data_IF_744817251897
#
_entry.id   IF_744817251897
#
_cell.length_a   1.000
_cell.length_b   1.000
_cell.length_c   1.000
_cell.angle_alpha   90.00
_cell.angle_beta   90.00
_cell.angle_gamma   90.00
#
_symmetry.space_group_name_H-M   'P 1'
#
loop_
_entity.id
_entity.type
_entity.pdbx_description
1 polymer ?
#
# COMPACT_ATOMS: atom_id res chain seq x y z
N UNK A 1 13.54 -32.77 -37.40
CA UNK A 1 11.52 -31.88 -36.31
C UNK A 1 12.32 -31.68 -35.02
N UNK A 2 12.94 -30.65 -34.51
CA UNK A 2 13.30 -30.43 -33.23
C UNK A 2 12.60 -29.93 -31.88
N UNK A 3 12.80 -30.73 -30.80
CA UNK A 3 11.75 -30.35 -29.72
C UNK A 3 12.55 -29.04 -29.50
N UNK A 4 12.13 -27.74 -29.33
CA UNK A 4 12.25 -26.73 -28.65
C UNK A 4 11.67 -26.72 -27.00
N UNK A 5 12.52 -26.62 -26.40
CA UNK A 5 12.21 -26.54 -24.64
C UNK A 5 11.65 -25.44 -24.45
N UNK A 6 10.36 -24.89 -23.43
CA UNK A 6 10.14 -23.74 -22.81
C UNK A 6 11.47 -22.81 -22.03
N UNK A 7 11.80 -21.67 -22.22
CA UNK A 7 12.75 -21.01 -21.45
C UNK A 7 12.33 -21.17 -20.31
N UNK A 8 13.01 -21.18 -19.00
CA UNK A 8 12.79 -20.76 -17.77
C UNK A 8 12.58 -19.61 -17.64
N UNK A 9 10.62 -19.24 -17.09
CA UNK A 9 10.78 -18.06 -16.47
C UNK A 9 11.94 -17.27 -15.65
N UNK A 10 11.97 -15.93 -16.26
CA UNK A 10 12.73 -15.27 -15.11
C UNK A 10 12.45 -15.52 -14.03
N UNK A 11 13.05 -15.98 -12.90
CA UNK A 11 13.00 -15.79 -11.34
C UNK A 11 12.57 -14.54 -11.37
N UNK A 12 11.17 -14.13 -11.03
CA UNK A 12 11.06 -13.04 -10.19
C UNK A 12 12.89 -12.53 -8.48
N UNK A 13 12.92 -11.46 -8.74
CA UNK A 13 13.47 -11.29 -7.93
C UNK A 13 13.30 -11.96 -6.27
N UNK A 14 14.39 -12.86 -6.24
CA UNK A 14 14.59 -13.37 -4.97
C UNK A 14 15.48 -12.14 -4.23
N UNK A 15 14.24 -11.61 -3.46
CA UNK A 15 14.33 -10.53 -2.50
C UNK A 15 15.56 -11.48 -1.10
N UNK A 16 16.93 -11.30 -2.21
CA UNK A 16 18.43 -12.21 -1.47
C UNK A 16 18.47 -11.13 -0.39
N UNK A 17 18.98 -11.70 0.53
CA UNK A 17 18.37 -11.60 2.14
C UNK A 17 18.53 -10.07 2.50
N UNK A 18 17.66 -9.48 3.44
CA UNK A 18 17.91 -7.94 3.78
C UNK A 18 18.16 -8.15 5.49
N UNK A 19 19.14 -9.39 5.56
CA UNK A 19 19.89 -9.41 7.06
C UNK A 19 21.28 -8.76 7.34
N UNK A 20 21.59 -8.04 6.37
CA UNK A 20 22.78 -7.78 6.78
C UNK A 20 23.26 -6.48 6.87
N UNK A 21 22.48 -5.46 5.97
CA UNK A 21 22.14 -4.24 6.18
C UNK A 21 22.09 -3.51 7.30
N UNK A 22 22.86 -2.63 7.97
CA UNK A 22 22.33 -1.57 8.90
C UNK A 22 21.35 -0.86 8.96
N UNK A 23 20.45 -0.44 9.76
CA UNK A 23 19.43 0.45 9.61
C UNK A 23 19.83 2.00 8.73
N UNK A 24 18.99 2.79 8.51
CA UNK A 24 19.87 3.84 7.75
C UNK A 24 20.25 4.88 8.58
N UNK A 25 19.58 4.97 9.58
CA UNK A 25 20.23 5.09 10.97
C UNK A 25 21.99 5.29 11.85
N UNK A 26 21.71 3.84 11.58
CA UNK A 26 23.10 3.15 11.79
C UNK A 26 24.13 3.62 10.84
N UNK A 27 23.78 3.70 9.17
CA UNK A 27 25.00 3.86 8.19
C UNK A 27 25.41 5.46 8.42
N UNK A 28 24.62 6.18 9.06
CA UNK A 28 24.71 8.16 8.66
C UNK A 28 26.66 7.82 10.32
N UNK A 29 25.53 7.11 11.31
CA UNK A 29 26.74 6.54 12.28
C UNK A 29 28.14 6.15 11.85
N UNK A 30 28.01 5.22 10.90
CA UNK A 30 29.04 4.20 10.70
C UNK A 30 29.53 5.17 9.33
N UNK A 31 29.15 5.79 8.72
CA UNK A 31 29.49 6.94 7.87
C UNK A 31 30.66 7.92 8.49
N UNK A 32 30.17 8.08 10.00
CA UNK A 32 30.73 9.63 10.57
C UNK A 32 29.90 10.87 10.59
N UNK A 33 29.10 10.82 9.64
CA UNK A 33 27.79 11.68 9.70
C UNK A 33 27.16 12.08 10.70
N UNK A 34 26.67 11.20 11.28
CA UNK A 34 25.92 11.39 12.75
C UNK A 34 26.62 11.10 13.67
N UNK A 35 26.77 11.32 14.91
CA UNK A 35 27.36 11.16 16.17
C UNK A 35 26.25 10.15 17.30
N UNK A 36 26.79 8.79 17.83
CA UNK A 36 26.05 8.23 18.33
C UNK A 36 25.38 8.92 19.49
N UNK A 37 25.48 10.10 20.23
CA UNK A 37 24.67 11.13 21.01
C UNK A 37 23.73 11.85 19.92
N UNK A 38 24.26 12.03 18.77
CA UNK A 38 22.69 12.78 17.42
C UNK A 38 21.96 11.67 18.08
N UNK A 39 21.97 10.19 17.27
CA UNK A 39 21.34 9.08 16.98
C UNK A 39 19.92 9.21 18.24
N UNK A 40 20.96 8.91 19.49
CA UNK A 40 20.04 8.39 20.76
C UNK A 40 19.43 10.03 21.09
N UNK A 41 19.80 11.02 20.94
CA UNK A 41 18.61 12.17 20.65
C UNK A 41 17.91 12.59 19.64
N UNK A 42 17.94 11.97 18.67
CA UNK A 42 16.50 11.32 17.28
C UNK A 42 15.53 10.86 17.91
N UNK A 43 16.28 9.54 18.47
CA UNK A 43 15.12 8.38 19.27
C UNK A 43 14.42 8.95 20.06
N UNK A 44 15.03 9.83 21.53
CA UNK A 44 14.10 10.46 22.23
C UNK A 44 13.14 11.76 21.55
N UNK A 45 13.19 11.79 20.81
CA UNK A 45 12.47 13.42 20.31
C UNK A 45 11.60 12.59 19.04
N UNK A 46 11.96 11.42 18.48
CA UNK A 46 10.53 10.44 18.25
C UNK A 46 9.51 9.74 19.14
N UNK A 47 9.91 9.65 20.23
CA UNK A 47 9.06 9.18 21.33
C UNK A 47 8.72 10.26 21.91
N UNK A 48 9.07 11.69 21.57
CA UNK A 48 8.25 12.75 21.54
C UNK A 48 7.13 13.38 20.79
N UNK A 49 7.55 13.32 19.63
CA UNK A 49 6.91 13.37 18.46
C UNK A 49 6.16 13.11 17.24
N UNK A 50 6.72 11.24 17.51
CA UNK A 50 6.06 10.34 16.65
C UNK A 50 6.62 10.27 15.15
N UNK A 51 7.54 11.51 14.92
CA UNK A 51 8.08 11.56 13.84
C UNK A 51 9.42 10.47 13.50
N UNK A 52 9.39 10.38 12.20
CA UNK A 52 10.40 9.65 11.97
C UNK A 52 12.11 10.13 12.48
N UNK A 53 13.42 9.07 12.95
CA UNK A 53 14.34 9.53 12.93
C UNK A 53 15.33 9.54 12.43
N UNK A 54 15.11 9.47 10.66
CA UNK A 54 15.44 10.51 9.57
C UNK A 54 15.05 11.98 9.28
N UNK A 55 13.92 12.12 9.58
CA UNK A 55 12.94 13.29 9.46
C UNK A 55 13.74 14.40 10.91
N UNK A 56 14.01 14.07 11.85
CA UNK A 56 14.39 14.39 12.58
C UNK A 56 15.71 14.87 12.54
N UNK A 57 16.59 13.71 12.03
CA UNK A 57 17.86 14.44 11.86
C UNK A 57 18.25 15.35 10.87
N UNK A 58 17.15 15.43 9.74
CA UNK A 58 16.74 16.61 8.80
C UNK A 58 16.61 17.94 9.51
N UNK A 59 15.14 17.82 10.24
CA UNK A 59 15.39 18.90 10.87
C UNK A 59 16.04 19.41 12.18
N UNK A 60 16.78 18.72 13.01
CA UNK A 60 17.60 19.19 13.57
C UNK A 60 18.75 19.80 12.42
N UNK A 61 18.75 19.39 11.33
CA UNK A 61 20.32 19.86 10.56
C UNK A 61 21.34 19.54 10.88
N UNK A 62 21.24 17.73 11.59
CA UNK A 62 23.08 17.05 11.42
C UNK A 62 22.93 16.59 10.04
N UNK A 63 21.90 16.26 9.09
CA UNK A 63 22.40 15.31 7.78
C UNK A 63 21.48 16.81 6.87
N UNK A 64 22.01 16.96 5.52
CA UNK A 64 21.27 17.19 4.56
C UNK A 64 19.96 16.66 4.08
N UNK A 65 18.88 17.33 3.45
CA UNK A 65 17.78 16.44 3.34
C UNK A 65 17.73 15.31 2.31
N UNK A 66 19.07 15.85 1.18
CA UNK A 66 19.37 14.70 0.16
C UNK A 66 20.25 13.57 0.51
N UNK A 67 21.66 13.91 1.59
CA UNK A 67 21.75 12.73 1.93
C UNK A 67 20.89 11.47 2.30
N UNK A 68 20.27 11.94 3.19
CA UNK A 68 19.14 11.25 3.98
C UNK A 68 17.97 10.73 2.98
N UNK A 69 17.73 11.30 1.70
CA UNK A 69 16.69 10.94 0.64
C UNK A 69 17.55 9.93 0.10
N UNK A 70 18.97 9.61 -0.39
CA UNK A 70 19.64 8.88 -1.00
C UNK A 70 19.46 7.41 -0.29
N UNK A 71 19.91 7.74 1.02
CA UNK A 71 19.83 6.22 2.37
C UNK A 71 18.41 6.00 2.19
N UNK A 72 17.86 7.01 2.83
CA UNK A 72 16.06 6.38 2.23
C UNK A 72 15.58 5.49 0.94
N UNK A 73 16.14 6.10 -0.20
CA UNK A 73 16.06 5.35 -1.37
C UNK A 73 16.64 4.24 -1.52
N UNK A 74 17.90 4.28 -0.71
CA UNK A 74 18.66 2.40 -0.51
C UNK A 74 18.30 1.63 0.50
N UNK A 75 17.52 2.21 1.02
CA UNK A 75 16.95 1.26 2.24
C UNK A 75 15.04 0.95 2.08
N UNK A 76 14.59 1.61 0.69
CA UNK A 76 13.71 1.51 0.15
C UNK A 76 12.73 2.53 1.39
N UNK A 77 12.66 3.12 2.16
CA UNK A 77 11.82 3.75 3.36
C UNK A 77 11.03 4.92 2.52
N UNK A 78 10.11 4.39 2.28
CA UNK A 78 8.85 5.68 1.83
C UNK A 78 9.27 7.40 2.38
N UNK A 79 9.73 8.12 1.28
CA UNK A 79 9.83 9.75 1.63
C UNK A 79 9.55 10.51 -0.04
N UNK A 80 8.35 11.14 0.01
CA UNK A 80 8.18 11.63 -1.16
C UNK A 80 8.88 12.66 -2.14
N UNK A 81 9.64 11.50 -3.18
CA UNK A 81 11.08 12.18 -3.68
C UNK A 81 9.89 13.29 -5.00
N UNK A 82 10.65 14.31 -4.95
CA UNK A 82 10.19 15.19 -6.40
C UNK A 82 10.75 13.89 -7.90
N UNK A 83 9.97 13.61 -8.92
CA UNK A 83 10.28 12.97 -10.08
C UNK A 83 11.77 13.20 -10.29
N UNK A 84 12.63 12.78 -9.85
CA UNK A 84 14.06 12.59 -10.61
C UNK A 84 14.23 11.80 -11.98
N UNK A 85 13.45 12.55 -13.23
CA UNK A 85 14.55 12.32 -14.63
C UNK A 85 14.92 11.08 -14.87
N UNK A 86 14.42 9.75 -15.22
CA UNK A 86 15.13 8.64 -16.10
C UNK A 86 14.67 9.45 -17.36
N UNK A 87 15.89 9.77 -18.05
CA UNK A 87 16.05 10.26 -19.55
C UNK A 87 16.13 9.16 -20.45
N UNK A 88 14.75 8.90 -20.94
CA UNK A 88 15.37 8.20 -22.43
C UNK A 88 14.01 8.22 -23.42
N UNK A 89 14.01 8.06 -24.58
CA UNK A 89 13.51 9.37 -25.50
C UNK A 89 11.87 9.32 -25.53
N UNK A 90 10.78 10.23 -25.96
CA UNK A 90 9.84 10.73 -26.16
C UNK A 90 9.25 9.72 -27.66
N UNK A 91 8.16 9.55 -27.62
CA UNK A 91 6.80 10.84 -27.94
C UNK A 91 5.59 10.51 -27.08
N UNK A 92 5.21 12.22 -26.88
CA UNK A 92 3.97 12.17 -27.15
C UNK A 92 2.70 12.37 -25.71
N UNK A 93 2.36 13.66 -26.04
CA UNK A 93 1.69 14.38 -24.98
C UNK A 93 0.07 13.48 -25.06
N UNK A 94 -0.37 12.49 -24.45
CA UNK A 94 -1.63 12.70 -24.65
C UNK A 94 -2.86 11.93 -22.48
N UNK A 95 -2.92 12.98 -22.30
CA UNK A 95 -4.00 13.06 -21.36
C UNK A 95 -3.97 12.30 -20.38
N UNK A 96 -4.21 12.34 -18.74
CA UNK A 96 -4.18 11.45 -17.72
C UNK A 96 -4.91 11.02 -17.70
N UNK A 97 -3.96 9.71 -17.90
CA UNK A 97 -4.88 7.77 -17.55
C UNK A 97 -4.65 8.05 -16.22
N UNK A 98 -6.48 8.80 -15.74
CA UNK A 98 -6.69 8.17 -14.86
C UNK A 98 -6.78 6.54 -15.22
N UNK A 99 -6.18 5.69 -14.47
CA UNK A 99 -6.06 4.36 -14.53
C UNK A 99 -8.04 4.22 -14.64
N UNK A 100 -8.46 3.10 -15.52
CA UNK A 100 -9.77 2.85 -16.15
C UNK A 100 -10.19 2.25 -14.62
N UNK A 101 -11.24 3.20 -14.04
CA UNK A 101 -12.11 3.02 -13.13
C UNK A 101 -12.26 1.67 -12.73
N UNK A 102 -11.41 0.43 -12.15
CA UNK A 102 -11.98 -0.37 -12.30
C UNK A 102 -13.36 -0.84 -11.52
N UNK A 103 -14.63 -1.39 -11.76
CA UNK A 103 -15.15 -1.90 -11.22
C UNK A 103 -15.15 -2.52 -10.01
N UNK A 104 -15.74 -2.89 -8.99
CA UNK A 104 -15.39 -3.41 -8.06
C UNK A 104 -16.73 -3.77 -7.25
N UNK A 105 -17.25 -4.87 -6.99
CA UNK A 105 -18.39 -5.37 -7.00
C UNK A 105 -18.41 -6.23 -5.57
N UNK A 106 -18.89 -5.29 -4.38
CA UNK A 106 -18.88 -5.66 -3.21
C UNK A 106 -19.85 -7.22 -2.84
N UNK A 107 -19.34 -8.23 -2.55
CA UNK A 107 -20.24 -9.06 -2.53
C UNK A 107 -20.14 -9.92 -0.85
N UNK A 108 -21.10 -9.64 -0.45
CA UNK A 108 -21.65 -10.39 1.19
C UNK A 108 -21.61 -12.12 1.17
N UNK A 109 -20.50 -12.44 1.78
CA UNK A 109 -20.23 -13.99 2.14
C UNK A 109 -21.00 -14.42 3.19
N UNK A 110 -22.48 -14.79 3.11
CA UNK A 110 -23.02 -15.80 4.44
C UNK A 110 -22.20 -17.22 5.14
N UNK A 111 -22.98 -17.16 5.96
CA UNK A 111 -22.29 -18.64 6.93
C UNK A 111 -22.51 -20.06 6.15
N UNK A 112 -23.87 -19.92 5.07
CA UNK A 112 -24.48 -21.30 4.04
C UNK A 112 -23.84 -20.88 3.07
N UNK A 113 -22.39 -20.16 2.56
CA UNK A 113 -21.56 -20.05 1.41
C UNK A 113 -22.18 -19.36 0.26
N UNK A 114 -23.28 -18.57 0.39
CA UNK A 114 -24.37 -17.93 -0.51
C UNK A 114 -23.21 -16.68 -0.63
N UNK A 115 -23.38 -15.64 -1.84
CA UNK A 115 -22.62 -14.76 -1.93
C UNK A 115 -24.06 -13.71 -2.34
N UNK A 116 -24.09 -12.30 -1.84
CA UNK A 116 -24.88 -12.05 -2.31
C UNK A 116 -24.36 -10.24 -2.71
N UNK A 117 -24.72 -9.80 -4.03
CA UNK A 117 -23.91 -8.28 -4.13
C UNK A 117 -24.95 -7.70 -3.84
N UNK A 118 -23.96 -6.86 -3.10
CA UNK A 118 -24.45 -5.28 -2.23
C UNK A 118 -23.76 -4.61 -2.75
N UNK A 119 -23.98 -4.19 -3.80
CA UNK A 119 -23.23 -2.81 -4.56
C UNK A 119 -22.50 -3.26 -5.05
N UNK A 120 -22.04 -2.11 -6.64
CA UNK A 120 -20.76 -1.99 -7.74
C UNK A 120 -20.34 -0.53 -7.15
N UNK A 121 -19.37 -0.48 -7.30
CA UNK A 121 -18.54 0.82 -7.75
C UNK A 121 -17.65 0.87 -8.29
N UNK A 122 -16.77 2.26 -8.67
CA UNK A 122 -15.94 2.15 -9.89
C UNK A 122 -14.63 2.93 -8.54
N UNK A 123 -13.62 2.57 -8.85
CA UNK A 123 -12.34 2.39 -8.36
C UNK A 123 -12.57 1.53 -6.43
N UNK A 124 -10.89 1.42 -6.49
CA UNK A 124 -10.95 0.73 -5.04
C UNK A 124 -11.46 1.65 -3.92
N UNK A 125 -10.54 2.68 -3.61
CA UNK A 125 -11.10 3.47 -2.72
C UNK A 125 -12.57 3.58 -2.25
N UNK A 126 -13.16 3.48 -3.44
CA UNK A 126 -14.74 3.74 -3.07
C UNK A 126 -15.50 2.37 -2.81
N UNK A 127 -14.89 1.32 -3.19
CA UNK A 127 -15.14 -0.40 -2.82
C UNK A 127 -14.67 -0.31 -1.34
N UNK A 128 -13.67 0.56 -0.97
CA UNK A 128 -13.34 -0.11 0.59
C UNK A 128 -14.39 0.99 1.28
N UNK A 129 -14.75 2.12 0.82
CA UNK A 129 -15.60 2.92 1.59
C UNK A 129 -16.92 2.46 1.45
N UNK A 130 -17.49 1.71 0.27
CA UNK A 130 -18.40 1.05 0.03
C UNK A 130 -18.86 -0.27 1.40
N UNK A 131 -17.61 -1.05 1.41
CA UNK A 131 -17.54 -2.03 2.01
C UNK A 131 -17.47 -1.78 3.38
N UNK A 132 -16.61 -0.68 3.87
CA UNK A 132 -16.64 -0.29 5.33
C UNK A 132 -18.50 0.60 5.76
N UNK A 133 -18.76 0.73 4.66
CA UNK A 133 -20.61 1.24 5.21
C UNK A 133 -21.23 0.21 5.17
N UNK A 134 -21.18 -0.77 4.62
CA UNK A 134 -21.67 -2.11 4.67
C UNK A 134 -21.71 -2.79 5.86
N UNK A 135 -20.43 -2.83 5.49
CA UNK A 135 -19.60 -3.48 7.12
C UNK A 135 -20.26 -2.26 8.89
N UNK A 136 -20.78 -1.09 8.57
CA UNK A 136 -21.04 -0.20 9.85
C UNK A 136 -22.25 -0.43 9.79
N UNK A 137 -23.10 -0.64 8.54
CA UNK A 137 -24.74 -0.69 8.57
C UNK A 137 -24.98 -2.41 8.84
N UNK A 138 -24.28 -3.34 8.82
CA UNK A 138 -24.23 -4.65 9.35
C UNK A 138 -24.29 -4.89 10.81
N UNK A 139 -23.79 -4.16 11.14
CA UNK A 139 -23.34 -3.86 12.79
C UNK A 139 -23.85 -2.96 13.63
N UNK A 140 -25.25 -2.50 12.71
CA UNK A 140 -26.25 -1.66 13.67
C UNK A 140 -27.47 -2.67 14.32
N UNK A 141 -27.16 -2.48 16.20
CA UNK A 141 -27.92 -2.60 16.93
C UNK A 141 -29.22 -2.77 17.06
N UNK A 142 -29.67 -1.75 15.99
CA UNK A 142 -30.94 -1.69 15.85
C UNK A 142 -32.29 -2.95 15.55
N UNK A 143 -31.40 -3.92 15.56
CA UNK A 143 -31.75 -4.86 14.50
C UNK A 143 -32.53 -5.24 13.16
N UNK A 144 -32.48 -4.01 12.54
CA UNK A 144 -32.94 -3.54 11.43
C UNK A 144 -32.13 -4.38 10.10
N UNK A 145 -32.78 -5.51 9.49
CA UNK A 145 -31.90 -6.06 8.36
C UNK A 145 -31.69 -5.37 7.16
N UNK A 146 -30.11 -5.53 6.55
CA UNK A 146 -30.04 -4.59 5.81
C UNK A 146 -30.38 -5.22 4.40
N UNK A 147 -31.07 -3.96 3.68
CA UNK A 147 -31.15 -4.79 2.02
C UNK A 147 -31.04 -4.63 1.26
N UNK A 148 -29.74 -5.57 0.39
CA UNK A 148 -28.84 -5.81 -0.68
C UNK A 148 -29.18 -6.89 -1.28
N UNK A 149 -29.19 -6.54 -2.42
CA UNK A 149 -29.37 -7.15 -3.98
C UNK A 149 -31.02 -7.64 -3.58
N UNK A 150 -31.42 -6.74 -3.46
CA UNK A 150 -33.27 -7.52 -3.23
C UNK A 150 -33.62 -8.00 -2.15
N UNK A 151 -32.90 -8.33 -1.34
CA UNK A 151 -33.23 -9.05 0.10
C UNK A 151 -32.32 -8.59 1.18
N UNK A 152 -33.65 -8.95 2.37
CA UNK A 152 -32.85 -8.59 3.41
C UNK A 152 -31.90 -9.60 4.51
N UNK A 153 -30.95 -9.67 4.51
CA UNK A 153 -29.74 -10.26 5.20
C UNK A 153 -29.52 -10.25 6.87
N UNK A 154 -29.40 -11.29 7.52
CA UNK A 154 -29.44 -11.08 8.81
C UNK A 154 -28.01 -11.28 8.90
N UNK A 155 -27.26 -10.22 9.47
CA UNK A 155 -25.99 -9.89 10.01
C UNK A 155 -25.73 -10.68 10.58
N UNK A 156 -26.25 -11.49 11.48
CA UNK A 156 -25.22 -12.46 12.41
C UNK A 156 -25.11 -14.25 11.17
N UNK A 157 -25.84 -13.79 10.35
CA UNK A 157 -25.37 -15.15 9.05
C UNK A 157 -24.20 -14.69 8.26
N UNK A 158 -23.64 -13.34 8.35
CA UNK A 158 -22.63 -12.94 7.69
C UNK A 158 -20.60 -13.36 8.22
N UNK A 159 -20.29 -13.86 7.43
CA UNK A 159 -19.09 -14.24 7.54
C UNK A 159 -17.94 -13.32 7.25
N UNK A 160 -17.89 -12.72 6.00
CA UNK A 160 -17.01 -12.09 5.57
C UNK A 160 -18.03 -11.29 4.45
N UNK A 161 -17.18 -10.05 3.96
CA UNK A 161 -16.82 -9.16 2.61
C UNK A 161 -15.76 -8.93 1.93
N UNK A 162 -16.56 -9.59 0.65
CA UNK A 162 -15.59 -9.82 -0.62
C UNK A 162 -15.49 -8.66 -1.09
N UNK A 163 -14.32 -8.27 -2.22
CA UNK A 163 -14.51 -6.82 -2.90
C UNK A 163 -13.77 -7.74 -3.98
N UNK A 164 -15.20 -7.72 -4.86
CA UNK A 164 -14.39 -8.36 -6.58
C UNK A 164 -14.19 -7.62 -7.71
N UNK A 165 -13.01 -7.54 -7.65
CA UNK A 165 -12.85 -6.54 -8.78
C UNK A 165 -13.65 -7.38 -10.43
N UNK A 166 -14.46 -6.61 -11.25
CA UNK A 166 -14.60 -6.61 -12.04
C UNK A 166 -13.47 -7.08 -13.36
N UNK A 167 -12.88 -7.75 -13.47
CA UNK A 167 -11.56 -8.08 -14.19
C UNK A 167 -12.68 -8.05 -15.59
N UNK A 168 -12.53 -7.16 -16.34
CA UNK A 168 -13.09 -7.12 -18.34
C UNK A 168 -12.13 -8.40 -18.42
N UNK A 169 -13.39 -9.55 -18.56
CA UNK A 169 -12.89 -10.69 -19.79
C UNK A 169 -13.27 -9.81 -21.00
N UNK A 170 -12.42 -9.78 -21.26
CA UNK A 170 -12.00 -9.38 -23.14
C UNK A 170 -11.26 -10.48 -23.76
#
# INVERSE_FOLDING_TARGET
MTLQAPAPIPVEASQEPALLRPPPEAELVQAGKLSMGQLAQAHRDRLETGKQVLDIIVDRGWISAEEVAELRAAYGIETPAPPAMQAAPEPSPETGAVPPAARYTIAIRLTNGDLITAGETEGSDKAAALGHAVVADLTKEDGEWPFFGGRYINPETIVSVDLLPEDSQS
#
